data_IF_157654721658
#
_entry.id   IF_157654721658
#
_cell.length_a   1.000
_cell.length_b   1.000
_cell.length_c   1.000
_cell.angle_alpha   90.00
_cell.angle_beta   90.00
_cell.angle_gamma   90.00
#
_symmetry.space_group_name_H-M   'P 1'
#
loop_
_entity.id
_entity.type
_entity.pdbx_description
1 polymer ?
#
# COMPACT_ATOMS: atom_id res chain seq x y z
N UNK A 1 42.61 33.76 -32.82
CA UNK A 1 43.35 33.26 -31.66
C UNK A 1 42.35 32.14 -30.52
N UNK A 2 43.57 30.97 -30.73
CA UNK A 2 42.25 30.30 -30.14
C UNK A 2 43.51 30.02 -28.53
N UNK A 3 42.56 30.64 -27.45
CA UNK A 3 42.92 30.38 -26.42
C UNK A 3 42.15 28.86 -25.74
N UNK A 4 42.70 27.29 -26.12
CA UNK A 4 43.74 27.38 -25.22
C UNK A 4 43.71 26.54 -23.82
N UNK A 5 42.90 25.66 -23.72
CA UNK A 5 42.52 24.52 -22.56
C UNK A 5 43.33 24.23 -22.14
N UNK A 6 44.90 24.77 -21.15
CA UNK A 6 45.67 24.53 -21.38
C UNK A 6 45.63 22.81 -20.17
N UNK A 7 46.67 22.00 -20.84
CA UNK A 7 46.49 20.51 -20.64
C UNK A 7 46.60 20.40 -18.82
N UNK A 8 46.54 21.48 -17.94
CA UNK A 8 46.60 20.70 -16.46
C UNK A 8 45.66 20.00 -16.05
N UNK A 9 45.26 19.29 -16.52
CA UNK A 9 44.52 17.63 -16.34
C UNK A 9 45.25 16.93 -15.59
N UNK A 10 45.23 16.42 -14.35
CA UNK A 10 45.72 15.29 -13.48
C UNK A 10 45.31 14.32 -14.08
N UNK A 11 46.71 13.55 -15.11
CA UNK A 11 45.83 12.38 -15.34
C UNK A 11 45.60 10.57 -14.25
N UNK A 12 44.86 9.73 -14.89
CA UNK A 12 44.65 8.80 -13.98
C UNK A 12 45.93 7.90 -13.67
N UNK A 13 46.42 8.31 -12.76
CA UNK A 13 47.70 7.34 -11.99
C UNK A 13 47.39 6.07 -11.86
N UNK A 14 48.36 5.33 -11.68
CA UNK A 14 48.23 3.72 -11.29
C UNK A 14 47.17 3.41 -9.84
N UNK A 15 47.94 4.01 -8.74
CA UNK A 15 46.62 4.41 -7.83
C UNK A 15 44.92 3.82 -8.15
N UNK A 16 44.59 5.04 -8.68
CA UNK A 16 42.96 5.08 -9.55
C UNK A 16 42.65 4.00 -10.08
N UNK A 17 43.74 3.08 -10.45
CA UNK A 17 42.98 2.18 -10.90
C UNK A 17 43.12 0.91 -10.63
N UNK A 18 44.00 1.08 -9.83
CA UNK A 18 43.34 0.18 -8.24
C UNK A 18 42.60 0.05 -7.78
N UNK A 19 42.37 1.55 -6.88
CA UNK A 19 41.37 1.67 -6.51
C UNK A 19 39.34 1.34 -7.07
N UNK A 20 39.99 1.83 -8.72
CA UNK A 20 38.76 1.17 -9.00
C UNK A 20 38.47 -0.23 -9.52
N UNK A 21 39.26 -1.33 -9.71
CA UNK A 21 39.57 -2.20 -9.76
C UNK A 21 39.01 -3.22 -8.11
N UNK A 22 39.25 -2.54 -7.29
CA UNK A 22 38.80 -3.16 -5.78
C UNK A 22 37.53 -2.87 -6.13
N UNK A 23 37.13 -2.05 -6.37
CA UNK A 23 35.68 -1.64 -5.84
C UNK A 23 34.70 -2.59 -6.88
N UNK A 24 35.19 -2.76 -7.74
CA UNK A 24 34.23 -3.75 -8.83
C UNK A 24 34.25 -4.74 -8.37
N UNK A 25 35.73 -5.76 -7.89
CA UNK A 25 35.97 -6.53 -7.18
C UNK A 25 34.90 -6.60 -6.25
N UNK A 26 34.98 -5.89 -4.93
CA UNK A 26 34.25 -5.61 -3.83
C UNK A 26 32.47 -5.78 -4.47
N UNK A 27 32.14 -5.18 -5.52
CA UNK A 27 30.85 -5.43 -5.54
C UNK A 27 30.36 -6.53 -6.38
N UNK A 28 31.38 -7.17 -7.01
CA UNK A 28 30.91 -8.89 -7.35
C UNK A 28 30.93 -9.67 -6.02
N UNK A 29 32.41 -9.27 -4.97
CA UNK A 29 31.93 -9.85 -3.79
C UNK A 29 30.78 -9.90 -2.96
N UNK A 30 29.82 -8.54 -3.24
CA UNK A 30 29.14 -8.63 -2.11
C UNK A 30 27.54 -9.09 -2.87
N UNK A 31 27.66 -9.07 -4.07
CA UNK A 31 26.39 -9.42 -5.29
C UNK A 31 26.33 -10.71 -5.26
N UNK A 32 27.55 -11.92 -5.40
CA UNK A 32 28.19 -13.28 -4.81
C UNK A 32 27.44 -13.60 -3.88
N UNK A 33 28.24 -13.01 -2.35
CA UNK A 33 27.45 -13.27 -1.05
C UNK A 33 26.27 -13.28 -1.25
N UNK A 34 25.53 -11.85 -1.24
CA UNK A 34 24.18 -11.83 -1.30
C UNK A 34 23.09 -12.78 -2.29
N UNK A 35 23.62 -12.79 -3.57
CA UNK A 35 22.98 -14.08 -4.27
C UNK A 35 22.76 -15.30 -3.92
N UNK A 36 24.17 -15.91 -3.26
CA UNK A 36 24.11 -17.01 -2.49
C UNK A 36 23.26 -17.23 -1.28
N UNK A 37 23.19 -16.11 -0.37
CA UNK A 37 21.69 -15.73 0.54
C UNK A 37 20.98 -15.83 -0.09
N UNK A 38 20.42 -15.70 -1.10
CA UNK A 38 18.97 -15.57 -1.88
C UNK A 38 18.56 -16.68 -1.94
N UNK A 39 19.05 -17.72 -1.82
CA UNK A 39 19.01 -18.74 -2.03
C UNK A 39 16.81 -19.16 -1.70
N UNK A 40 15.75 -18.14 -1.73
CA UNK A 40 14.57 -18.61 -1.16
C UNK A 40 13.72 -18.57 -2.82
N UNK A 41 13.73 -19.96 -3.36
CA UNK A 41 12.27 -20.33 -4.36
C UNK A 41 11.36 -19.97 -4.83
N UNK A 42 10.68 -18.77 -3.70
CA UNK A 42 9.82 -17.73 -3.54
C UNK A 42 9.74 -16.19 -4.33
N UNK A 43 9.10 -15.94 -5.19
CA UNK A 43 8.56 -14.94 -5.74
C UNK A 43 8.88 -13.99 -4.49
N UNK A 44 8.51 -13.78 -3.56
CA UNK A 44 8.74 -12.44 -2.34
C UNK A 44 9.54 -12.10 -2.00
N UNK A 45 10.60 -13.20 -1.85
CA UNK A 45 12.19 -13.22 -1.79
C UNK A 45 12.81 -12.46 -2.84
N UNK A 46 12.55 -12.80 -3.65
CA UNK A 46 13.39 -12.20 -5.22
C UNK A 46 12.82 -10.50 -4.94
N UNK A 47 11.94 -10.19 -5.38
CA UNK A 47 10.87 -8.97 -5.21
C UNK A 47 10.63 -8.02 -4.53
N UNK A 48 10.83 -8.39 -2.82
CA UNK A 48 10.01 -8.05 -1.90
C UNK A 48 11.71 -8.09 -0.08
N UNK A 49 12.31 -8.89 -0.94
CA UNK A 49 13.59 -9.27 0.13
C UNK A 49 12.76 -9.73 1.42
N UNK A 50 11.58 -10.27 0.87
CA UNK A 50 11.37 -11.10 2.06
C UNK A 50 10.39 -10.10 3.41
N UNK A 51 10.48 -8.82 3.15
CA UNK A 51 10.13 -7.53 4.00
C UNK A 51 10.84 -7.47 5.35
N UNK A 52 12.33 -8.11 5.38
CA UNK A 52 13.04 -8.07 6.37
C UNK A 52 14.49 -7.11 6.46
N UNK A 53 14.59 -6.18 5.36
CA UNK A 53 15.20 -5.12 5.21
C UNK A 53 15.37 -3.85 6.31
N UNK A 54 16.22 -3.27 7.03
CA UNK A 54 16.23 -2.26 7.96
C UNK A 54 16.27 -0.79 6.83
N UNK A 55 15.98 -0.35 7.87
CA UNK A 55 15.29 0.91 7.08
C UNK A 55 16.63 2.33 6.55
N UNK A 56 17.58 1.46 6.94
CA UNK A 56 19.13 2.35 6.62
C UNK A 56 19.95 2.06 5.22
N UNK A 57 19.59 0.54 4.56
CA UNK A 57 19.84 0.45 3.10
C UNK A 57 18.71 0.52 2.56
N UNK A 58 17.38 0.57 2.79
CA UNK A 58 16.69 0.93 2.28
C UNK A 58 16.64 2.61 1.22
N UNK A 59 16.88 3.44 2.62
CA UNK A 59 16.94 5.04 2.39
C UNK A 59 18.16 5.61 1.59
N UNK A 60 19.15 4.41 1.79
CA UNK A 60 20.28 4.03 1.07
C UNK A 60 20.16 3.89 -0.63
N UNK A 61 19.44 2.93 -0.88
CA UNK A 61 18.76 2.64 -1.89
C UNK A 61 18.23 3.27 -2.65
N UNK A 62 16.66 4.34 -2.13
CA UNK A 62 16.33 5.18 -2.42
C UNK A 62 16.99 6.30 -3.11
N UNK A 63 18.12 6.85 -2.52
CA UNK A 63 18.80 7.83 -2.47
C UNK A 63 19.58 7.60 -3.79
N UNK A 64 20.33 6.22 -4.09
CA UNK A 64 21.49 6.01 -4.80
C UNK A 64 20.45 5.85 -6.47
N UNK A 65 19.56 5.53 -6.19
CA UNK A 65 18.58 5.20 -7.46
C UNK A 65 17.81 7.01 -8.17
N UNK A 66 17.77 7.73 -7.18
CA UNK A 66 17.95 9.56 -7.45
C UNK A 66 18.94 9.21 -8.24
N UNK A 67 20.10 9.31 -7.56
CA UNK A 67 21.34 10.01 -7.61
C UNK A 67 22.22 9.28 -8.08
N UNK A 68 21.87 9.38 -9.58
CA UNK A 68 22.93 8.60 -10.50
C UNK A 68 23.97 9.30 -11.64
N UNK A 69 25.13 8.65 -12.25
CA UNK A 69 25.77 9.58 -13.03
C UNK A 69 25.56 10.40 -13.60
N UNK A 70 24.22 10.72 -14.75
CA UNK A 70 23.63 11.29 -15.28
C UNK A 70 23.62 12.59 -14.04
N UNK A 71 22.73 12.18 -13.13
CA UNK A 71 22.24 13.83 -12.16
C UNK A 71 23.55 14.45 -11.23
N UNK A 72 24.72 13.51 -11.34
CA UNK A 72 26.33 14.14 -10.42
C UNK A 72 26.57 15.10 -12.37
N UNK A 73 26.31 14.53 -13.11
CA UNK A 73 27.29 16.05 -14.41
C UNK A 73 26.10 16.72 -14.21
N UNK A 74 25.17 16.48 -14.87
CA UNK A 74 23.93 17.14 -14.89
C UNK A 74 23.45 18.58 -14.37
N UNK A 75 23.42 18.20 -12.58
CA UNK A 75 23.46 19.26 -11.86
C UNK A 75 24.75 20.00 -11.61
N UNK A 76 25.41 19.53 -11.67
CA UNK A 76 26.82 20.06 -11.11
C UNK A 76 27.12 20.98 -12.75
N UNK A 77 26.79 20.80 -13.70
CA UNK A 77 26.47 21.43 -15.17
C UNK A 77 25.43 22.33 -15.02
N UNK A 78 24.74 22.75 -14.72
CA UNK A 78 23.52 22.91 -14.16
C UNK A 78 23.71 24.35 -13.20
N UNK A 79 24.20 23.44 -11.94
CA UNK A 79 24.88 24.75 -11.16
C UNK A 79 25.71 25.71 -11.15
N UNK A 80 27.21 24.93 -11.87
CA UNK A 80 28.17 25.78 -13.07
C UNK A 80 27.30 26.99 -13.99
N UNK A 81 26.35 26.87 -14.36
CA UNK A 81 25.89 27.91 -15.56
C UNK A 81 25.02 28.85 -14.51
N UNK A 82 24.13 28.07 -13.85
CA UNK A 82 22.51 28.97 -13.33
C UNK A 82 23.10 28.96 -11.73
N UNK A 83 23.66 28.84 -11.00
CA UNK A 83 24.01 28.58 -9.60
C UNK A 83 23.18 28.01 -8.58
N UNK A 84 22.92 28.47 -7.37
CA UNK A 84 22.44 27.61 -6.35
C UNK A 84 20.74 26.93 -6.87
N UNK A 85 20.23 27.94 -7.38
CA UNK A 85 18.70 27.55 -7.68
C UNK A 85 18.56 26.33 -8.20
N UNK A 86 19.59 25.98 -8.70
CA UNK A 86 19.03 24.39 -9.17
C UNK A 86 19.10 22.98 -8.13
N UNK A 87 19.67 23.67 -6.89
CA UNK A 87 19.10 22.92 -5.59
C UNK A 87 18.17 22.80 -4.99
N UNK A 88 16.98 23.52 -5.80
CA UNK A 88 15.76 24.05 -5.44
C UNK A 88 15.10 23.00 -6.00
N UNK A 89 15.41 21.88 -6.69
CA UNK A 89 15.21 20.95 -7.43
C UNK A 89 15.29 19.43 -6.45
N UNK A 90 16.42 19.58 -6.04
CA UNK A 90 16.25 18.33 -4.94
C UNK A 90 15.57 18.45 -3.34
N UNK A 91 15.63 19.70 -2.95
CA UNK A 91 15.03 20.36 -2.04
C UNK A 91 13.68 20.29 -2.24
N UNK A 92 12.48 19.89 -3.30
CA UNK A 92 11.58 19.32 -3.52
C UNK A 92 11.52 18.19 -3.31
N UNK A 93 12.48 17.73 -3.84
CA UNK A 93 12.26 16.17 -3.86
C UNK A 93 12.55 15.55 -2.41
N UNK A 94 12.82 16.07 -1.88
CA UNK A 94 12.51 15.36 -0.20
C UNK A 94 11.68 15.66 0.40
N UNK A 95 10.24 16.96 0.18
CA UNK A 95 9.25 16.96 0.36
C UNK A 95 8.46 16.07 -0.61
N UNK A 96 8.69 15.52 -1.27
CA UNK A 96 7.37 14.57 -2.21
C UNK A 96 8.05 13.22 -1.66
N UNK A 97 8.97 12.77 -1.33
CA UNK A 97 9.30 11.70 -0.55
C UNK A 97 8.92 11.67 0.22
N UNK A 98 8.73 12.18 1.85
CA UNK A 98 7.81 12.33 2.35
C UNK A 98 6.45 12.06 2.04
N UNK A 99 6.12 12.81 1.27
CA UNK A 99 4.82 12.74 0.75
C UNK A 99 4.48 11.34 0.64
N UNK A 100 5.85 10.88 -0.37
CA UNK A 100 5.63 9.24 -0.58
C UNK A 100 5.23 8.23 0.23
N UNK A 101 6.17 8.58 1.59
CA UNK A 101 6.25 7.39 2.71
C UNK A 101 4.70 7.69 3.58
N UNK A 102 4.07 8.58 3.72
CA UNK A 102 2.90 9.22 5.11
C UNK A 102 1.93 9.03 4.35
N UNK A 103 1.50 9.39 2.71
CA UNK A 103 0.44 9.21 2.12
C UNK A 103 0.51 8.49 1.39
N UNK A 104 1.11 8.27 0.63
CA UNK A 104 0.95 6.65 -0.60
C UNK A 104 1.57 5.43 -0.54
N UNK A 105 2.33 4.89 0.48
CA UNK A 105 2.98 3.57 0.61
C UNK A 105 1.74 3.31 1.60
N UNK A 106 1.07 3.77 2.94
CA UNK A 106 -0.21 3.58 3.50
C UNK A 106 -1.41 2.50 2.33
N UNK A 107 -1.53 3.56 1.53
CA UNK A 107 -2.38 3.43 0.20
C UNK A 107 -2.46 2.21 -0.17
N UNK A 108 -1.02 1.91 -0.95
CA UNK A 108 -0.57 0.82 -1.37
C UNK A 108 -0.63 -0.42 -0.69
N UNK A 109 -0.33 -0.64 0.53
CA UNK A 109 -0.25 -1.29 1.71
C UNK A 109 -1.74 -1.90 1.97
N UNK A 110 -2.87 -1.30 2.07
CA UNK A 110 -4.46 -1.23 2.10
C UNK A 110 -4.54 -1.79 1.21
N UNK A 111 -4.05 -1.18 -0.09
CA UNK A 111 -5.07 -1.96 -1.09
C UNK A 111 -4.57 -3.34 -1.23
N UNK A 112 -2.94 -3.81 -1.26
CA UNK A 112 -2.51 -4.93 -1.24
C UNK A 112 -3.12 -5.60 -0.56
N UNK A 113 -3.39 -5.32 0.94
CA UNK A 113 -4.04 -6.42 1.75
C UNK A 113 -5.86 -6.75 1.05
N UNK A 114 -6.69 -5.38 0.79
CA UNK A 114 -7.80 -6.02 0.54
C UNK A 114 -7.74 -7.01 -0.78
N UNK A 115 -6.97 -6.57 -2.41
CA UNK A 115 -6.85 -7.56 -2.90
C UNK A 115 -6.33 -8.77 -2.11
N UNK A 116 -5.13 -9.50 -1.78
CA UNK A 116 -5.16 -10.29 -1.21
C UNK A 116 -6.08 -10.89 -0.53
N UNK A 117 -6.85 -10.45 0.22
CA UNK A 117 -8.38 -10.83 1.60
C UNK A 117 -9.30 -11.50 0.25
N UNK A 118 -9.24 -10.46 -0.70
CA UNK A 118 -10.40 -11.22 -1.75
C UNK A 118 -9.92 -11.94 -2.59
N UNK A 119 -8.85 -12.26 -3.14
CA UNK A 119 -8.63 -13.23 -3.76
C UNK A 119 -8.41 -14.56 -3.35
N UNK A 120 -8.02 -14.60 -1.81
CA UNK A 120 -8.13 -15.54 -1.05
C UNK A 120 -8.97 -16.48 -1.10
N UNK A 121 -10.05 -15.55 -0.81
CA UNK A 121 -11.74 -15.45 -0.33
C UNK A 121 -12.31 -16.19 -1.89
N UNK A 122 -11.80 -15.94 -3.50
CA UNK A 122 -11.82 -16.13 -4.37
C UNK A 122 -11.27 -17.65 -4.75
N UNK A 123 -10.32 -17.54 -4.44
CA UNK A 123 -9.65 -18.93 -4.63
C UNK A 123 -10.29 -20.13 -3.30
N UNK A 124 -10.47 -19.86 -2.03
CA UNK A 124 -11.23 -20.38 -1.49
C UNK A 124 -12.43 -21.20 -1.70
N UNK A 125 -13.05 -20.30 -2.68
CA UNK A 125 -14.54 -20.33 -2.97
C UNK A 125 -14.67 -21.34 -4.06
N UNK A 126 -14.21 -21.19 -5.51
CA UNK A 126 -13.92 -20.98 -6.26
C UNK A 126 -12.97 -22.48 -7.21
N UNK A 127 -11.92 -22.08 -6.46
CA UNK A 127 -10.88 -23.08 -6.65
C UNK A 127 -9.64 -22.51 -7.41
N UNK A 128 -10.04 -21.43 -8.12
CA UNK A 128 -9.28 -20.52 -8.54
C UNK A 128 -7.84 -19.64 -8.39
N UNK A 129 -7.16 -20.26 -9.38
CA UNK A 129 -5.89 -19.86 -9.09
C UNK A 129 -5.68 -18.29 -8.31
N UNK A 130 -5.05 -17.92 -7.49
CA UNK A 130 -5.12 -16.11 -6.94
C UNK A 130 -4.51 -15.42 -7.45
N UNK A 131 -4.08 -15.37 -8.25
CA UNK A 131 -3.79 -14.52 -9.80
C UNK A 131 -4.89 -14.13 -10.49
N UNK A 132 -5.56 -15.19 -10.86
CA UNK A 132 -7.04 -15.12 -11.82
C UNK A 132 -8.01 -14.65 -10.99
N UNK A 133 -7.80 -14.81 -9.71
CA UNK A 133 -9.00 -14.13 -8.42
C UNK A 133 -8.28 -12.61 -8.60
N UNK A 134 -7.59 -12.35 -8.47
CA UNK A 134 -7.43 -10.82 -8.27
C UNK A 134 -7.66 -9.83 -9.81
N UNK A 135 -7.50 -10.47 -10.85
CA UNK A 135 -7.77 -9.82 -12.02
C UNK A 135 -9.38 -9.96 -12.48
N UNK A 136 -9.89 -10.91 -11.88
CA UNK A 136 -11.39 -10.66 -11.87
C UNK A 136 -12.12 -10.31 -10.84
N UNK A 137 -11.18 -9.46 -10.07
CA UNK A 137 -11.71 -8.76 -8.57
C UNK A 137 -11.53 -7.24 -9.42
N UNK A 138 -10.27 -7.11 -9.71
CA UNK A 138 -9.79 -5.72 -10.18
C UNK A 138 -10.84 -5.63 -11.64
N UNK A 139 -10.94 -6.29 -12.45
CA UNK A 139 -11.93 -6.06 -13.66
C UNK A 139 -13.11 -6.01 -13.23
N UNK A 140 -13.70 -6.31 -11.91
CA UNK A 140 -15.40 -6.16 -11.21
C UNK A 140 -15.43 -4.74 -10.71
N UNK A 141 -14.39 -4.39 -10.23
CA UNK A 141 -13.96 -3.20 -9.28
C UNK A 141 -13.82 -1.91 -9.84
N UNK A 142 -13.02 -2.09 -11.43
CA UNK A 142 -12.90 -1.10 -12.12
C UNK A 142 -14.06 -1.13 -13.16
N UNK A 143 -15.43 -2.12 -13.33
CA UNK A 143 -16.58 -1.78 -14.10
C UNK A 143 -17.21 -0.55 -13.12
N UNK A 144 -17.61 -1.07 -11.75
CA UNK A 144 -18.52 -0.82 -10.68
C UNK A 144 -17.77 0.63 -10.39
N UNK A 145 -16.73 0.76 -10.90
CA UNK A 145 -16.06 2.21 -10.41
C UNK A 145 -16.58 3.05 -11.73
N UNK A 146 -16.09 2.89 -12.96
CA UNK A 146 -16.41 3.60 -13.84
C UNK A 146 -18.51 3.91 -14.04
N UNK A 147 -18.91 3.12 -13.92
CA UNK A 147 -20.78 3.36 -13.98
C UNK A 147 -21.02 3.61 -12.53
N UNK A 148 -20.52 3.70 -11.30
CA UNK A 148 -21.22 3.98 -10.08
C UNK A 148 -20.19 5.00 -9.52
N UNK A 149 -20.84 5.98 -9.75
CA UNK A 149 -20.65 7.53 -8.40
C UNK A 149 -20.78 7.23 -7.02
N UNK A 150 -20.17 8.30 -6.21
CA UNK A 150 -19.76 8.02 -4.53
C UNK A 150 -21.00 7.10 -4.01
N UNK A 151 -21.94 8.29 -4.45
CA UNK A 151 -23.62 7.74 -3.57
C UNK A 151 -23.89 6.09 -3.95
N UNK A 152 -24.09 5.65 -5.34
CA UNK A 152 -23.91 4.18 -5.27
C UNK A 152 -23.34 3.59 -4.21
N UNK A 153 -22.23 3.95 -4.36
CA UNK A 153 -21.43 3.07 -3.41
C UNK A 153 -21.95 2.87 -1.93
N UNK A 154 -22.24 4.07 -1.55
CA UNK A 154 -22.19 3.81 -0.25
C UNK A 154 -23.68 3.83 0.33
N UNK A 155 -24.78 3.60 -1.07
CA UNK A 155 -26.00 2.47 -0.64
C UNK A 155 -25.90 1.12 -1.22
N UNK A 156 -24.81 0.51 -1.90
CA UNK A 156 -24.67 -0.86 -2.16
C UNK A 156 -23.51 -1.22 -0.63
N UNK A 157 -22.81 -0.03 0.44
CA UNK A 157 -22.14 -0.78 1.60
C UNK A 157 -23.37 -0.85 2.78
N UNK A 158 -24.23 0.27 3.05
CA UNK A 158 -25.31 -0.03 3.29
C UNK A 158 -26.25 -0.95 3.44
N UNK A 159 -26.62 -1.79 2.30
CA UNK A 159 -27.81 -3.00 2.09
C UNK A 159 -26.07 -4.31 2.09
N UNK A 160 -25.28 -3.98 1.81
CA UNK A 160 -24.15 -5.02 2.48
C UNK A 160 -23.82 -5.45 4.22
N UNK A 161 -23.82 -4.04 4.66
CA UNK A 161 -23.78 -3.91 5.89
C UNK A 161 -24.82 -4.45 6.69
N UNK A 162 -25.88 -4.44 6.47
CA UNK A 162 -26.91 -5.31 6.89
C UNK A 162 -26.86 -6.66 6.93
N UNK A 163 -26.58 -7.17 5.70
CA UNK A 163 -26.33 -8.29 4.82
C UNK A 163 -25.51 -9.17 5.86
N UNK A 164 -24.09 -8.46 5.94
CA UNK A 164 -22.92 -9.03 6.52
C UNK A 164 -22.94 -9.15 8.28
N UNK A 165 -23.91 -8.37 8.74
CA UNK A 165 -24.34 -8.75 10.19
C UNK A 165 -25.35 -9.98 10.43
N UNK A 166 -26.57 -9.87 9.49
CA UNK A 166 -27.47 -10.97 9.54
C UNK A 166 -26.46 -12.36 9.24
N UNK A 167 -25.53 -12.58 8.43
CA UNK A 167 -24.91 -13.74 7.74
C UNK A 167 -23.91 -13.93 8.97
N UNK A 168 -23.23 -12.65 9.56
CA UNK A 168 -22.44 -13.15 10.78
C UNK A 168 -22.59 -13.94 12.10
N UNK A 169 -23.99 -13.38 12.17
CA UNK A 169 -24.83 -13.87 13.38
C UNK A 169 -25.29 -15.28 13.35
N UNK A 170 -25.88 -15.68 12.05
CA UNK A 170 -26.02 -16.74 11.53
C UNK A 170 -25.15 -17.80 11.83
N UNK A 171 -23.47 -17.37 11.62
CA UNK A 171 -22.23 -18.14 11.66
C UNK A 171 -22.01 -17.94 13.05
N UNK A 172 -21.79 -17.53 13.35
CA UNK A 172 -21.71 -17.71 15.19
C UNK A 172 -22.24 -18.46 15.91
N UNK A 173 -23.70 -18.26 15.19
CA UNK A 173 -24.44 -19.19 16.40
C UNK A 173 -24.45 -20.71 15.89
N UNK A 174 -24.04 -21.09 14.77
CA UNK A 174 -23.89 -22.10 14.04
C UNK A 174 -22.61 -22.62 14.66
N UNK A 175 -21.50 -22.00 14.68
CA UNK A 175 -20.18 -22.27 15.02
C UNK A 175 -19.76 -22.80 16.19
N UNK A 176 -20.93 -22.09 17.37
CA UNK A 176 -20.26 -22.59 18.80
C UNK A 176 -21.57 -23.43 19.50
N UNK A 177 -22.52 -23.73 18.47
CA UNK A 177 -23.21 -24.89 18.41
C UNK A 177 -22.58 -26.32 17.80
N UNK A 178 -21.62 -26.12 16.98
CA UNK A 178 -20.82 -27.04 16.27
C UNK A 178 -19.89 -27.47 17.38
N UNK A 179 -18.72 -26.49 17.87
CA UNK A 179 -18.45 -26.27 19.42
C UNK A 179 -18.46 -27.01 20.57
N UNK A 180 -19.70 -26.88 20.81
CA UNK A 180 -21.08 -27.54 22.38
C UNK A 180 -20.36 -26.09 23.29
N UNK A 181 -21.03 -25.05 22.26
CA UNK A 181 -21.41 -23.86 23.25
C UNK A 181 -20.14 -22.97 23.55
N UNK A 182 -20.35 -21.45 23.88
CA UNK A 182 -19.21 -20.46 24.19
C UNK A 182 -18.39 -21.04 25.75
N UNK A 183 -18.99 -21.59 26.68
CA UNK A 183 -17.98 -21.74 27.39
C UNK A 183 -16.95 -22.84 27.27
N UNK A 184 -17.53 -23.76 26.63
CA UNK A 184 -16.66 -24.86 26.43
C UNK A 184 -15.99 -24.54 25.01
N UNK A 185 -15.56 -23.51 24.12
CA UNK A 185 -15.24 -22.74 23.70
C UNK A 185 -13.81 -22.13 24.05
N UNK A 186 -14.49 -21.24 25.14
CA UNK A 186 -13.38 -20.46 26.37
C UNK A 186 -12.52 -21.42 27.01
N UNK A 187 -13.03 -22.49 27.75
CA UNK A 187 -12.17 -23.43 28.28
C UNK A 187 -11.56 -24.29 28.14
N UNK A 188 -12.14 -24.80 26.83
CA UNK A 188 -10.56 -26.02 26.16
C UNK A 188 -10.61 -25.26 24.72
N UNK A 189 -10.37 -23.71 24.82
CA UNK A 189 -9.64 -23.37 23.14
C UNK A 189 -8.30 -23.89 22.66
N UNK A 190 -7.19 -24.23 24.04
CA UNK A 190 -6.35 -23.96 23.85
C UNK A 190 -5.92 -25.36 23.61
N UNK A 191 -6.34 -26.35 24.06
CA UNK A 191 -6.62 -27.96 23.98
C UNK A 191 -7.22 -28.62 22.35
N UNK A 192 -8.11 -27.58 22.14
CA UNK A 192 -8.93 -27.96 20.76
C UNK A 192 -8.31 -27.24 19.61
N UNK A 193 -7.58 -26.48 19.91
CA UNK A 193 -6.78 -25.37 18.98
C UNK A 193 -5.74 -25.96 18.72
N UNK A 194 -5.11 -26.65 18.92
CA UNK A 194 -3.77 -27.43 18.58
C UNK A 194 -4.16 -28.37 18.09
N UNK A 195 -3.31 -28.65 16.80
CA UNK A 195 -2.97 -29.94 15.66
C UNK A 195 -2.78 -30.76 16.48
N UNK A 196 -3.49 -31.95 16.41
CA UNK A 196 -3.27 -33.21 17.04
C UNK A 196 -2.25 -33.99 16.63
N UNK A 197 -2.37 -33.95 15.24
CA UNK A 197 -1.09 -34.61 14.20
C UNK A 197 0.50 -34.40 14.39
N UNK A 198 1.07 -34.49 14.70
CA UNK A 198 3.04 -34.16 14.53
C UNK A 198 3.16 -33.66 13.45
N UNK A 199 3.03 -34.34 12.11
CA UNK A 199 2.79 -33.93 11.04
C UNK A 199 2.59 -32.36 10.95
N UNK A 200 1.74 -31.74 11.26
CA UNK A 200 1.26 -30.03 11.07
C UNK A 200 1.59 -29.31 11.94
N UNK A 201 2.25 -29.56 12.67
CA UNK A 201 3.18 -28.21 13.56
C UNK A 201 4.95 -28.94 13.34
N UNK A 202 5.54 -27.30 13.34
CA UNK A 202 7.05 -27.79 13.74
C UNK A 202 7.55 -27.27 15.34
N UNK A 203 8.21 -27.60 15.92
CA UNK A 203 8.41 -27.38 17.17
C UNK A 203 10.11 -26.62 17.01
N UNK A 204 10.08 -25.12 17.05
CA UNK A 204 11.67 -24.80 16.85
C UNK A 204 12.20 -25.65 17.88
N UNK A 205 13.52 -26.23 17.56
CA UNK A 205 14.53 -27.29 18.48
C UNK A 205 15.24 -26.10 19.54
N UNK A 206 15.35 -25.47 19.14
CA UNK A 206 16.36 -23.81 20.31
C UNK A 206 15.25 -23.57 21.28
N UNK A 207 14.45 -23.50 21.12
CA UNK A 207 13.26 -22.90 21.71
C UNK A 207 11.65 -23.79 22.39
N UNK A 208 11.89 -25.10 22.11
CA UNK A 208 11.39 -25.88 22.46
C UNK A 208 9.57 -25.56 22.31
N UNK A 209 9.45 -24.33 21.44
CA UNK A 209 7.91 -24.01 21.68
C UNK A 209 7.75 -23.75 19.94
N UNK A 210 6.26 -24.53 19.79
CA UNK A 210 5.74 -24.55 18.40
C UNK A 210 5.26 -22.95 18.03
N UNK A 211 4.82 -23.00 16.97
CA UNK A 211 4.28 -21.27 16.07
C UNK A 211 2.72 -22.10 16.51
N UNK A 212 2.36 -22.94 15.99
CA UNK A 212 0.85 -23.07 17.09
C UNK A 212 0.14 -23.52 18.40
N UNK A 213 1.86 -23.62 19.11
CA UNK A 213 1.01 -23.03 20.41
C UNK A 213 -0.14 -21.88 20.46
N UNK A 214 -0.84 -21.89 21.54
CA UNK A 214 -2.16 -20.70 21.75
C UNK A 214 -2.11 -20.05 23.28
N UNK A 215 -1.15 -18.51 22.88
CA UNK A 215 -0.99 -18.06 24.09
C UNK A 215 -1.71 -18.72 25.88
N UNK A 216 -1.33 -18.59 26.81
CA UNK A 216 -2.14 -19.22 27.83
C UNK A 216 -2.85 -17.43 28.43
N UNK A 217 -3.03 -16.43 27.67
CA UNK A 217 -3.70 -14.96 27.80
C UNK A 217 -4.87 -15.22 26.87
N UNK A 218 -5.53 -16.11 25.97
CA UNK A 218 -6.37 -16.12 24.84
C UNK A 218 -7.44 -15.49 25.68
N UNK A 219 -7.69 -15.99 26.87
CA UNK A 219 -9.15 -15.22 27.52
C UNK A 219 -9.00 -13.54 27.64
N UNK A 220 -8.12 -13.49 27.38
CA UNK A 220 -7.76 -12.17 28.16
C UNK A 220 -7.84 -10.33 26.99
N UNK A 221 -8.48 -9.58 27.20
CA UNK A 221 -8.70 -8.74 25.88
C UNK A 221 -6.97 -7.93 26.46
N UNK A 222 -6.55 -8.08 27.61
CA UNK A 222 -5.16 -6.98 27.18
C UNK A 222 -4.34 -8.19 27.94
N UNK A 223 -3.09 -8.17 27.17
CA UNK A 223 -2.06 -8.72 27.73
C UNK A 223 -0.96 -8.73 28.20
N UNK A 224 -0.08 -9.27 29.30
CA UNK A 224 1.32 -8.72 29.61
C UNK A 224 1.75 -7.93 28.51
N UNK A 225 3.01 -6.93 29.42
CA UNK A 225 3.22 -5.87 28.72
C UNK A 225 4.52 -6.66 27.79
N UNK A 226 5.04 -7.44 28.37
CA UNK A 226 6.13 -8.94 28.02
C UNK A 226 5.65 -9.50 26.98
N UNK A 227 4.19 -9.79 27.04
CA UNK A 227 3.89 -10.78 25.50
C UNK A 227 4.53 -10.58 23.84
N UNK A 228 5.22 -11.32 23.28
CA UNK A 228 5.64 -10.72 22.39
C UNK A 228 5.37 -10.58 20.87
N UNK A 229 3.73 -11.20 21.15
CA UNK A 229 2.66 -10.99 19.83
C UNK A 229 2.04 -9.73 20.05
N UNK A 230 1.36 -9.62 21.19
CA UNK A 230 0.22 -8.87 21.50
C UNK A 230 0.69 -8.01 22.75
N UNK A 231 1.79 -7.27 23.53
CA UNK A 231 1.53 -6.70 24.55
C UNK A 231 0.62 -5.34 25.00
N UNK A 232 0.10 -5.25 26.08
CA UNK A 232 -0.98 -4.41 25.97
C UNK A 232 -0.57 -2.65 25.77
N UNK A 233 0.94 -2.62 25.84
CA UNK A 233 1.18 -1.12 25.33
C UNK A 233 1.28 -0.79 24.10
N UNK A 234 1.97 -1.89 23.59
CA UNK A 234 1.59 -1.78 22.11
C UNK A 234 0.01 -1.77 21.59
N UNK A 235 -1.06 -2.72 22.15
CA UNK A 235 -2.35 -2.26 21.98
C UNK A 235 -3.45 -1.22 22.35
N UNK A 236 -2.66 -0.21 23.20
CA UNK A 236 -3.25 0.88 23.73
C UNK A 236 -2.70 1.98 23.09
N UNK A 237 -1.52 1.70 23.02
CA UNK A 237 -0.53 3.44 22.48
C UNK A 237 -0.18 3.69 20.97
N UNK A 238 0.01 2.46 20.71
CA UNK A 238 0.62 2.06 19.10
C UNK A 238 -0.69 2.35 18.31
N UNK A 239 -1.53 0.99 18.86
CA UNK A 239 -3.24 1.04 17.58
C UNK A 239 -4.05 2.14 17.77
N UNK A 240 -3.70 3.41 18.43
CA UNK A 240 -4.62 4.23 18.87
C UNK A 240 -3.98 5.13 17.62
N UNK A 241 -2.64 5.19 17.78
CA UNK A 241 -2.14 6.41 16.46
C UNK A 241 -2.08 5.72 15.41
N UNK A 242 -2.01 4.45 15.08
CA UNK A 242 -2.90 4.03 13.81
C UNK A 242 -4.19 4.31 13.53
N UNK A 243 -5.21 3.96 14.43
CA UNK A 243 -6.46 4.20 14.46
C UNK A 243 -6.88 5.71 14.13
N UNK A 244 -6.30 6.62 15.13
CA UNK A 244 -6.49 8.14 14.44
C UNK A 244 -5.75 8.32 13.30
N UNK A 245 -4.99 7.90 12.69
CA UNK A 245 -4.72 7.80 10.68
C UNK A 245 -5.68 7.29 10.55
N UNK A 246 -6.41 6.03 10.09
CA UNK A 246 -7.16 5.46 10.04
C UNK A 246 -8.43 6.15 9.62
N UNK A 247 -8.94 6.58 10.81
CA UNK A 247 -10.62 7.08 11.30
C UNK A 247 -10.29 8.95 11.09
N UNK A 248 -9.06 9.60 10.94
CA UNK A 248 -9.45 11.08 11.38
C UNK A 248 -8.42 11.66 10.07
N UNK A 249 -7.58 10.19 8.88
CA UNK A 249 -6.88 11.15 7.48
C UNK A 249 -6.65 10.11 6.58
N UNK A 250 -7.42 9.37 6.76
CA UNK A 250 -7.78 8.51 5.38
C UNK A 250 -9.28 8.96 5.21
N UNK A 251 -9.07 9.34 3.69
CA UNK A 251 -9.44 10.36 2.75
C UNK A 251 -10.80 9.52 2.71
N UNK A 252 -10.97 8.05 2.58
CA UNK A 252 -12.19 7.39 1.88
C UNK A 252 -13.12 7.59 3.16
N UNK A 253 -12.76 7.46 4.54
CA UNK A 253 -13.91 7.33 5.62
C UNK A 253 -13.96 8.82 5.49
N UNK A 254 -12.67 9.74 5.64
CA UNK A 254 -13.20 11.35 6.20
C UNK A 254 -14.24 11.86 4.95
N UNK A 255 -14.41 11.33 4.07
CA UNK A 255 -15.21 11.73 2.55
C UNK A 255 -16.61 11.42 2.79
N UNK A 256 -17.32 10.12 2.94
CA UNK A 256 -18.05 9.23 3.54
C UNK A 256 -18.55 10.19 4.87
N UNK A 257 -18.06 10.89 5.86
CA UNK A 257 -18.29 11.93 7.08
C UNK A 257 -18.83 13.33 6.45
N UNK A 258 -18.39 13.57 5.31
CA UNK A 258 -18.45 14.88 4.63
C UNK A 258 -19.58 14.73 3.84
N UNK A 259 -19.74 13.72 3.53
CA UNK A 259 -20.94 13.55 2.46
C UNK A 259 -22.37 13.70 3.22
N UNK A 260 -22.48 13.73 4.55
CA UNK A 260 -23.42 13.57 5.13
C UNK A 260 -24.17 15.41 5.19
N UNK A 261 -26.16 15.22 5.19
CA UNK A 261 -26.54 16.17 4.99
C UNK A 261 -26.27 17.68 5.55
N UNK A 262 -25.56 17.11 6.59
CA UNK A 262 -24.98 18.54 8.07
C UNK A 262 -24.22 17.55 9.22
N UNK A 263 -23.61 18.77 9.57
CA UNK A 263 -22.60 18.19 10.77
C UNK A 263 -23.42 17.14 12.07
N UNK A 264 -24.54 17.35 12.17
CA UNK A 264 -25.15 16.83 13.00
C UNK A 264 -25.52 15.00 12.77
N UNK A 265 -25.91 15.16 11.23
CA UNK A 265 -25.85 13.84 10.77
C UNK A 265 -24.46 13.14 10.43
N UNK A 266 -23.12 13.76 10.30
CA UNK A 266 -22.48 13.39 10.29
C UNK A 266 -22.14 12.89 11.55
N UNK A 267 -21.80 13.51 12.64
CA UNK A 267 -21.70 12.56 14.32
C UNK A 267 -22.80 11.60 14.72
N UNK A 268 -23.92 11.73 14.01
CA UNK A 268 -24.46 10.53 14.65
C UNK A 268 -24.65 9.03 13.81
N UNK A 269 -23.97 9.73 12.31
CA UNK A 269 -23.37 9.02 11.61
C UNK A 269 -22.12 7.94 12.50
N UNK A 270 -21.24 8.92 13.03
CA UNK A 270 -19.72 8.60 13.48
C UNK A 270 -20.27 7.75 15.34
N UNK A 271 -21.05 8.16 15.68
CA UNK A 271 -22.18 7.61 16.57
C UNK A 271 -22.54 5.96 16.39
N UNK A 272 -22.86 6.50 15.51
CA UNK A 272 -23.78 4.83 14.98
C UNK A 272 -22.76 3.69 14.73
N UNK A 273 -21.80 4.28 13.96
CA UNK A 273 -20.12 3.19 13.44
C UNK A 273 -19.20 3.09 14.97
N UNK A 274 -19.47 3.74 15.99
CA UNK A 274 -18.77 3.32 16.82
C UNK A 274 -19.31 2.24 17.59
N UNK A 275 -20.80 2.54 17.82
CA UNK A 275 -21.71 1.14 18.40
C UNK A 275 -21.21 0.25 18.01
N UNK A 276 -21.97 -0.17 16.59
CA UNK A 276 -21.68 -1.20 15.32
C UNK A 276 -20.05 -1.73 15.78
N UNK A 277 -19.29 -1.01 15.83
CA UNK A 277 -17.72 -1.56 16.09
C UNK A 277 -17.32 -2.56 16.89
N UNK A 278 -18.12 -2.64 18.29
CA UNK A 278 -18.11 -3.23 19.41
C UNK A 278 -18.57 -4.90 18.89
N UNK A 279 -19.39 -4.71 17.99
CA UNK A 279 -19.97 -6.48 17.47
C UNK A 279 -18.70 -7.11 16.88
N UNK A 280 -17.74 -7.11 16.01
CA UNK A 280 -16.82 -8.07 15.18
C UNK A 280 -15.59 -8.64 16.67
N UNK A 281 -15.66 -8.05 17.78
CA UNK A 281 -15.92 -9.06 19.16
C UNK A 281 -16.07 -10.50 19.08
N UNK A 282 -17.49 -10.60 18.90
CA UNK A 282 -18.56 -11.58 18.60
C UNK A 282 -18.54 -12.03 17.49
N UNK A 283 -18.84 -11.37 16.21
CA UNK A 283 -19.30 -11.45 14.74
C UNK A 283 -17.61 -12.25 14.19
N UNK A 284 -16.59 -11.84 14.23
CA UNK A 284 -15.62 -12.39 13.71
C UNK A 284 -14.48 -12.59 14.66
N UNK A 285 -14.10 -12.21 15.83
CA UNK A 285 -13.00 -13.35 16.68
C UNK A 285 -13.98 -14.30 17.00
N UNK A 286 -14.71 -14.46 17.45
CA UNK A 286 -15.63 -15.86 17.88
C UNK A 286 -15.61 -16.89 16.87
N UNK A 287 -15.91 -16.81 15.76
CA UNK A 287 -16.07 -17.64 14.34
C UNK A 287 -14.43 -17.50 14.26
N UNK A 288 -13.78 -16.83 14.02
CA UNK A 288 -12.36 -17.26 14.06
C UNK A 288 -11.68 -18.38 15.23
N UNK A 289 -11.76 -18.11 16.26
CA UNK A 289 -11.64 -19.03 17.29
C UNK A 289 -12.19 -20.59 17.02
N UNK A 290 -13.45 -20.50 16.93
CA UNK A 290 -14.10 -21.51 16.72
C UNK A 290 -13.70 -22.35 15.36
N UNK A 291 -13.05 -21.46 14.74
CA UNK A 291 -12.21 -22.48 13.41
C UNK A 291 -11.50 -22.87 14.02
N UNK A 292 -10.48 -22.76 14.36
CA UNK A 292 -8.90 -23.42 15.07
C UNK A 292 -9.57 -24.25 15.83
N UNK A 293 -10.77 -23.94 16.91
CA UNK A 293 -11.27 -25.19 17.73
C UNK A 293 -11.72 -26.54 17.21
N UNK A 294 -12.04 -26.35 15.83
CA UNK A 294 -13.14 -27.76 14.68
C UNK A 294 -12.11 -27.82 13.81
N UNK A 295 -11.02 -27.10 13.38
CA UNK A 295 -10.00 -27.41 12.41
C UNK A 295 -8.62 -27.17 12.34
N UNK A 296 -7.94 -27.86 13.96
CA UNK A 296 -6.56 -27.20 14.23
C UNK A 296 -5.23 -27.85 13.15
N UNK A 297 -5.75 -28.98 12.64
CA UNK A 297 -4.65 -29.18 11.74
C UNK A 297 -4.59 -28.68 10.31
N UNK A 298 -6.01 -28.19 10.01
CA UNK A 298 -5.68 -27.32 8.65
C UNK A 298 -5.00 -25.91 8.98
N UNK A 299 -6.43 -24.94 10.09
CA UNK A 299 -6.28 -23.38 10.42
C UNK A 299 -4.64 -23.26 11.48
N UNK A 300 -4.84 -23.91 12.32
CA UNK A 300 -3.33 -24.55 13.20
C UNK A 300 -2.28 -24.92 12.54
N UNK A 301 -1.78 -25.44 11.33
CA UNK A 301 -0.90 -25.64 10.99
C UNK A 301 0.30 -24.95 11.40
N UNK A 302 1.48 -25.11 11.06
CA UNK A 302 3.15 -24.59 11.49
C UNK A 302 3.63 -25.16 10.45
N UNK A 303 3.60 -26.55 10.10
CA UNK A 303 4.76 -26.67 9.00
C UNK A 303 4.73 -26.06 7.89
N UNK A 304 5.71 -25.45 7.37
CA UNK A 304 5.59 -24.74 5.83
C UNK A 304 5.34 -25.70 4.92
N UNK A 305 5.86 -27.15 4.64
CA UNK A 305 5.61 -27.69 3.75
C UNK A 305 3.99 -28.67 3.23
N UNK A 306 3.75 -28.46 4.61
CA UNK A 306 2.12 -29.19 4.86
C UNK A 306 0.93 -27.59 4.69
N UNK A 307 1.34 -26.61 5.01
CA UNK A 307 0.77 -25.68 5.29
C UNK A 307 0.67 -25.30 3.65
N UNK A 308 1.78 -25.13 2.84
CA UNK A 308 1.56 -24.52 1.20
C UNK A 308 0.77 -26.22 0.47
N UNK A 309 0.68 -27.08 0.97
CA UNK A 309 -0.43 -27.70 0.51
C UNK A 309 -1.91 -27.41 0.58
N UNK A 310 -2.08 -26.74 2.27
CA UNK A 310 -2.91 -27.02 2.64
C UNK A 310 -3.80 -25.50 1.81
N UNK A 311 -2.75 -24.19 2.25
CA UNK A 311 -3.50 -22.83 2.04
C UNK A 311 -2.75 -22.55 1.02
N UNK A 312 -1.84 -22.90 0.38
CA UNK A 312 -0.72 -22.13 -0.45
C UNK A 312 0.17 -21.01 0.45
N UNK A 313 0.06 -21.40 1.52
CA UNK A 313 1.31 -20.15 2.51
C UNK A 313 1.97 -21.13 3.00
N UNK A 314 3.47 -20.89 3.32
CA UNK A 314 4.48 -21.37 4.39
C UNK A 314 4.01 -20.82 5.69
N UNK A 315 3.66 -19.64 5.58
CA UNK A 315 3.81 -18.76 6.92
C UNK A 315 2.74 -18.97 8.19
N UNK A 316 1.68 -19.95 7.34
CA UNK A 316 0.75 -20.49 8.09
C UNK A 316 -0.46 -20.13 7.61
N UNK A 317 -1.95 -21.21 8.25
CA UNK A 317 -3.10 -20.92 7.54
C UNK A 317 -4.12 -20.42 8.26
N UNK A 318 -3.87 -19.42 9.19
CA UNK A 318 -5.01 -18.76 9.98
C UNK A 318 -5.96 -17.93 9.10
N UNK A 319 -5.09 -17.27 7.93
CA UNK A 319 -6.42 -16.79 7.15
C UNK A 319 -7.59 -17.09 6.50
N UNK A 320 -7.33 -18.79 6.81
CA UNK A 320 -8.39 -19.71 5.67
C UNK A 320 -9.58 -19.87 6.72
N UNK A 321 -9.42 -19.35 8.16
CA UNK A 321 -10.41 -19.90 9.04
C UNK A 321 -12.12 -19.37 8.66
N UNK A 322 -12.08 -18.05 8.75
CA UNK A 322 -13.67 -17.03 8.59
C UNK A 322 -14.12 -17.78 7.47
N UNK A 323 -13.30 -17.80 6.00
CA UNK A 323 -14.24 -18.62 4.96
C UNK A 323 -14.27 -20.54 5.04
N UNK A 324 -13.48 -20.76 5.21
CA UNK A 324 -13.84 -22.24 5.85
C UNK A 324 -15.09 -22.22 6.74
N UNK A 325 -15.27 -21.75 7.13
CA UNK A 325 -16.87 -21.87 8.29
C UNK A 325 -17.63 -21.67 7.87
N UNK A 326 -17.41 -20.55 6.49
CA UNK A 326 -18.75 -19.87 5.66
C UNK A 326 -18.62 -21.78 4.57
N UNK A 327 -17.63 -22.42 4.17
CA UNK A 327 -18.04 -23.03 3.25
C UNK A 327 -18.52 -24.20 4.08
N UNK A 328 -18.39 -24.98 5.43
CA UNK A 328 -18.36 -26.22 5.90
C UNK A 328 -19.96 -26.03 6.87
N UNK A 329 -20.07 -24.80 7.65
CA UNK A 329 -21.13 -24.89 7.94
C UNK A 329 -22.29 -24.26 7.69
N UNK A 330 -21.94 -23.29 7.05
CA UNK A 330 -23.77 -22.64 6.65
C UNK A 330 -24.33 -23.49 5.53
N UNK A 331 -25.75 -23.43 5.99
CA UNK A 331 -26.27 -23.83 4.91
C UNK A 331 -26.45 -23.39 3.65
N UNK A 332 -26.85 -24.70 2.78
CA UNK A 332 -27.17 -24.30 1.14
C UNK A 332 -27.82 -22.78 0.75
N UNK A 333 -27.54 -22.34 0.07
CA UNK A 333 -28.21 -20.95 0.12
C UNK A 333 -27.63 -19.34 0.61
N UNK A 334 -27.29 -19.61 2.04
CA UNK A 334 -27.24 -18.75 3.07
C UNK A 334 -25.59 -18.47 2.53
N UNK A 335 -24.76 -19.38 2.52
CA UNK A 335 -23.65 -19.57 2.01
C UNK A 335 -23.56 -18.83 0.45
N UNK A 336 -23.69 -19.03 -0.26
CA UNK A 336 -24.19 -18.46 -1.30
C UNK A 336 -24.31 -16.87 -1.37
N UNK A 337 -25.65 -16.31 -0.20
CA UNK A 337 -25.55 -15.29 -0.33
C UNK A 337 -24.17 -14.34 0.99
N UNK A 338 -23.63 -15.28 1.53
CA UNK A 338 -22.76 -14.41 2.60
C UNK A 338 -21.54 -14.36 1.51
N UNK A 339 -20.95 -15.35 0.39
CA UNK A 339 -19.90 -15.25 -0.27
C UNK A 339 -19.97 -13.73 -1.37
N UNK A 340 -21.36 -14.03 -1.92
CA UNK A 340 -21.51 -12.78 -2.45
C UNK A 340 -21.18 -11.11 -1.70
N UNK A 341 -21.81 -11.23 -0.61
CA UNK A 341 -21.86 -9.91 0.70
C UNK A 341 -20.47 -9.83 0.54
N UNK A 342 -19.42 -10.68 0.85
CA UNK A 342 -18.23 -10.41 1.05
C UNK A 342 -17.17 -10.01 -0.23
N UNK A 343 -18.21 -10.52 -1.36
CA UNK A 343 -17.10 -10.04 -2.42
C UNK A 343 -17.66 -8.55 -2.59
N UNK A 344 -19.06 -8.37 -2.61
CA UNK A 344 -19.44 -6.87 -2.56
C UNK A 344 -18.63 -5.68 -1.70
N UNK A 345 -18.31 -6.60 -0.74
CA UNK A 345 -17.29 -5.13 0.60
C UNK A 345 -16.03 -5.17 -0.18
N UNK A 346 -15.59 -6.56 -0.71
CA UNK A 346 -14.56 -6.07 -1.30
C UNK A 346 -13.98 -5.12 -2.61
N UNK A 347 -15.08 -5.52 -2.93
CA UNK A 347 -15.64 -4.43 -4.38
C UNK A 347 -15.30 -2.60 -3.72
N UNK A 348 -16.16 -2.92 -3.04
CA UNK A 348 -16.35 -1.52 -2.31
C UNK A 348 -15.22 -0.96 -1.49
N UNK A 349 -14.61 -1.62 -1.11
CA UNK A 349 -13.05 -1.02 -0.30
C UNK A 349 -12.14 -0.40 -1.56
N UNK A 350 -12.32 -1.74 -2.35
CA UNK A 350 -11.21 -1.27 -3.69
C UNK A 350 -11.93 -0.17 -4.96
N UNK A 351 -12.99 0.02 -5.13
CA UNK A 351 -13.86 1.86 -5.39
C UNK A 351 -13.73 2.47 -4.74
N UNK A 352 -12.97 2.20 -3.33
CA UNK A 352 -13.21 3.40 -2.74
C UNK A 352 -11.65 4.20 -2.67
N UNK A 353 -11.05 3.29 -2.70
CA UNK A 353 -9.64 3.41 -2.95
C UNK A 353 -9.43 3.81 -4.00
N UNK A 354 -10.10 3.58 -5.06
CA UNK A 354 -9.69 4.19 -6.78
C UNK A 354 -10.47 5.42 -6.82
N UNK A 355 -11.40 5.48 -6.03
CA UNK A 355 -12.47 6.94 -6.22
C UNK A 355 -11.21 7.93 -5.08
N UNK A 356 -10.80 7.18 -4.25
CA UNK A 356 -9.55 8.25 -3.46
C UNK A 356 -8.36 9.03 -4.19
N UNK A 357 -7.64 7.73 -4.48
CA UNK A 357 -6.63 7.71 -5.65
C UNK A 357 -6.91 8.73 -6.80
N UNK A 358 -7.97 8.25 -7.84
CA UNK A 358 -7.79 9.52 -8.65
C UNK A 358 -8.29 10.98 -8.71
N UNK A 359 -8.43 11.18 -7.20
CA UNK A 359 -8.89 12.73 -6.77
C UNK A 359 -7.40 13.09 -6.10
N UNK A 360 -6.79 12.14 -5.99
CA UNK A 360 -5.42 12.59 -5.49
C UNK A 360 -4.35 12.93 -6.66
N UNK A 361 -4.86 12.06 -7.80
CA UNK A 361 -4.20 12.09 -9.38
C UNK A 361 -4.63 13.12 -9.68
N UNK A 362 -5.98 13.87 -9.43
CA UNK A 362 -6.46 14.69 -10.42
C UNK A 362 -5.61 16.08 -9.66
N UNK A 363 -5.59 16.41 -8.27
CA UNK A 363 -4.75 17.35 -7.36
C UNK A 363 -3.28 17.14 -7.89
N UNK A 364 -2.69 15.67 -8.52
CA UNK A 364 -0.99 16.14 -8.97
C UNK A 364 -1.38 16.07 -10.67
N UNK A 365 -2.05 16.03 -10.95
CA UNK A 365 -2.48 16.09 -12.78
C UNK A 365 -2.10 17.64 -12.48
N UNK A 366 -2.75 18.42 -11.99
CA UNK A 366 -3.14 19.97 -11.86
C UNK A 366 -1.48 20.74 -11.49
N UNK A 367 -1.15 19.95 -10.33
CA UNK A 367 0.58 20.56 -9.50
C UNK A 367 1.38 20.00 -10.94
N UNK A 368 1.11 18.84 -11.64
CA UNK A 368 1.86 18.75 -12.69
C UNK A 368 1.30 19.67 -13.82
N UNK A 369 0.38 19.93 -14.42
CA UNK A 369 0.02 20.97 -14.72
C UNK A 369 0.25 22.74 -14.57
N UNK A 370 0.61 22.91 -13.65
CA UNK A 370 0.98 24.42 -13.20
C UNK A 370 2.28 23.97 -13.38
N UNK A 371 3.17 22.61 -13.30
CA UNK A 371 4.71 22.59 -13.05
C UNK A 371 5.18 22.75 -14.43
N UNK A 372 4.40 21.92 -15.32
CA UNK A 372 4.44 21.83 -16.53
C UNK A 372 4.34 23.07 -17.65
N UNK A 373 3.29 23.79 -17.10
CA UNK A 373 3.37 25.29 -17.19
C UNK A 373 4.38 26.23 -17.30
N UNK A 374 4.62 25.84 -15.86
CA UNK A 374 6.37 26.49 -15.09
C UNK A 374 7.18 25.99 -16.36
N UNK A 375 7.48 24.64 -16.41
CA UNK A 375 8.22 24.26 -17.30
C UNK A 375 8.59 24.73 -19.12
N UNK A 376 7.13 25.18 -19.61
CA UNK A 376 6.96 25.62 -20.99
C UNK A 376 7.54 27.06 -20.85
N UNK A 377 7.60 28.06 -19.70
CA UNK A 377 7.63 29.08 -19.33
C UNK A 377 9.50 28.99 -19.21
N UNK A 378 9.41 28.10 -18.83
CA UNK A 378 11.11 28.11 -18.35
C UNK A 378 12.18 28.14 -19.96
N UNK A 379 11.80 26.93 -20.80
CA UNK A 379 11.82 26.84 -22.27
C UNK A 379 11.94 27.69 -22.75
N UNK A 380 10.50 28.49 -22.90
CA UNK A 380 10.33 30.11 -23.57
C UNK A 380 11.27 30.81 -23.32
N UNK A 381 11.52 31.02 -22.19
CA UNK A 381 12.48 31.93 -21.49
C UNK A 381 13.88 31.73 -22.07
N UNK A 382 14.12 30.61 -21.87
CA UNK A 382 15.59 29.95 -22.22
C UNK A 382 15.75 29.77 -24.12
N UNK A 383 14.49 29.22 -24.97
CA UNK A 383 14.53 29.98 -26.27
C UNK A 383 14.82 31.21 -26.62
N UNK A 384 14.12 32.26 -25.79
CA UNK A 384 14.18 33.57 -25.99
C UNK A 384 15.50 34.05 -25.98
N UNK A 385 15.97 33.82 -24.80
CA UNK A 385 17.42 33.91 -24.25
C UNK A 385 18.54 33.41 -25.63
N UNK A 386 18.34 31.82 -25.94
CA UNK A 386 19.44 31.67 -26.73
C UNK A 386 19.03 32.04 -28.44
N UNK A 387 17.84 32.67 -28.98
CA UNK A 387 17.28 33.49 -30.20
C UNK A 387 18.08 34.70 -30.39
N UNK A 388 17.73 35.19 -29.20
CA UNK A 388 18.02 37.18 -28.91
C UNK A 388 19.51 37.01 -28.41
N UNK A 389 20.17 36.40 -27.75
CA UNK A 389 20.92 36.60 -27.35
C UNK A 389 22.09 35.85 -27.67
N UNK A 390 22.01 34.65 -28.27
CA UNK A 390 23.21 33.77 -28.39
C UNK A 390 23.58 33.75 -30.01
N UNK A 391 22.10 33.46 -30.23
CA UNK A 391 22.03 33.08 -32.05
C UNK A 391 22.30 34.23 -32.73
N UNK A 392 21.77 35.24 -32.23
CA UNK A 392 21.92 36.97 -33.26
C UNK A 392 23.32 37.07 -32.72
N UNK A 393 23.86 36.15 -31.63
CA UNK A 393 25.95 36.52 -31.97
C UNK A 393 26.46 35.95 -33.07
N UNK A 394 26.36 34.78 -33.14
CA UNK A 394 26.76 34.15 -34.59
C UNK A 394 26.07 34.19 -35.81
N UNK A 395 25.01 34.71 -36.29
CA UNK A 395 25.05 34.85 -37.15
C UNK A 395 24.80 36.72 -37.17
N UNK A 396 25.29 37.35 -37.40
CA UNK A 396 25.04 38.81 -37.41
C UNK A 396 23.99 39.28 -38.88
N UNK A 397 24.06 38.88 -39.95
CA UNK A 397 23.35 38.78 -40.99
C UNK A 397 21.99 38.28 -41.51
N UNK A 398 21.65 37.49 -40.20
CA UNK A 398 20.44 37.28 -40.31
C UNK A 398 18.92 38.18 -40.36
N UNK A 399 18.69 38.67 -41.10
CA UNK A 399 17.36 40.38 -41.49
C UNK A 399 16.04 39.57 -40.84
N UNK A 400 15.77 40.04 -39.86
CA UNK A 400 13.85 39.40 -38.87
C UNK A 400 13.45 39.61 -40.26
N UNK A 401 12.97 39.24 -40.84
CA UNK A 401 11.65 39.45 -41.56
C UNK A 401 10.64 38.94 -40.07
N UNK A 402 10.21 40.38 -39.69
CA UNK A 402 9.32 40.40 -38.54
C UNK A 402 7.84 40.27 -39.50
N UNK A 403 7.60 39.10 -39.20
CA UNK A 403 5.92 38.65 -39.32
C UNK A 403 5.47 39.89 -38.58
N UNK A 404 4.87 41.26 -39.36
CA UNK A 404 4.00 42.38 -38.87
C UNK A 404 2.61 41.69 -37.78
N UNK A 405 2.50 41.63 -36.62
CA UNK A 405 1.61 41.40 -36.17
C UNK A 405 1.57 42.87 -36.09
N UNK A 406 0.53 43.79 -36.46
CA UNK A 406 -0.11 44.93 -36.55
C UNK A 406 -0.68 44.53 -35.25
N UNK A 407 -0.60 45.90 -34.09
CA UNK A 407 -1.18 45.65 -32.99
C UNK A 407 -2.61 46.42 -33.17
N UNK A 408 -3.87 45.13 -33.52
CA UNK A 408 -5.27 46.17 -33.47
C UNK A 408 -5.79 46.98 -32.73
N UNK A 409 -5.37 48.61 -32.84
CA UNK A 409 -5.87 49.77 -32.23
C UNK A 409 -6.58 49.81 -31.44
N UNK A 410 -6.10 50.33 -30.24
CA UNK A 410 -6.57 50.77 -28.57
C UNK A 410 -7.94 51.83 -29.43
N UNK A 411 -9.05 51.63 -29.76
CA UNK A 411 -9.90 53.14 -29.84
C UNK A 411 -10.59 52.85 -28.41
N UNK A 412 -10.17 54.12 -27.63
CA UNK A 412 -10.63 54.71 -26.46
C UNK A 412 -12.21 55.04 -26.97
N UNK A 413 -12.99 54.90 -26.00
CA UNK A 413 -13.97 54.95 -25.81
C UNK A 413 -14.45 55.40 -24.24
N UNK A 414 -13.63 56.50 -23.25
CA UNK A 414 -14.66 56.93 -22.27
C UNK A 414 -16.76 56.82 -22.65
N UNK A 415 -17.62 56.27 -22.48
CA UNK A 415 -18.59 57.27 -21.74
C UNK A 415 -19.33 56.28 -20.87
N UNK A 416 -19.59 56.67 -19.56
CA UNK A 416 -20.69 56.63 -18.80
C UNK A 416 -21.79 55.73 -18.06
N UNK A 417 -21.09 55.57 -16.75
CA UNK A 417 -22.34 55.33 -15.89
C UNK A 417 -23.50 54.61 -16.04
N UNK A 418 -23.71 53.16 -15.55
CA UNK A 418 -24.97 52.69 -14.49
C UNK A 418 -25.01 51.69 -14.16
#
# INVERSE_FOLDING_TARGET
>A
MSSGFDGTGRHIDWPDYLVIGLYFVGILIVGFWSSRRSKGDSVSGYFLANRSMHWIPVGASLFASNVGSGQFVGLAGSGASSGLSIAAFELNAMFVLLVLGYFYLPVYIAAGADLYAGALFIKQTLGLNMYVSVVILLGISAVFTMAGGLTTVIWTDFVQTILMIIGALVLVILSLKEVGGYDKLMDNFRELGRPNNTEYYSINSATNKSCSEISQYYKNLLRPWDDADLPWTGMVFGITVSAVWYWCSDQVIVQRALSAKSFSHAKAGCTLCSFIKLSPLYLLVLPGMASRALWPDEVGCSNPEKCKDICGSESGCSNIAYPLLVLRIMPTGVTGLMLSVMMAALMSSLTSIFNSADRAGDMLSVMMAALMSSLTSIFNSASTIFTIDIYNRFRRNACLYLVHYRPAHKQDKDHHQS
#
